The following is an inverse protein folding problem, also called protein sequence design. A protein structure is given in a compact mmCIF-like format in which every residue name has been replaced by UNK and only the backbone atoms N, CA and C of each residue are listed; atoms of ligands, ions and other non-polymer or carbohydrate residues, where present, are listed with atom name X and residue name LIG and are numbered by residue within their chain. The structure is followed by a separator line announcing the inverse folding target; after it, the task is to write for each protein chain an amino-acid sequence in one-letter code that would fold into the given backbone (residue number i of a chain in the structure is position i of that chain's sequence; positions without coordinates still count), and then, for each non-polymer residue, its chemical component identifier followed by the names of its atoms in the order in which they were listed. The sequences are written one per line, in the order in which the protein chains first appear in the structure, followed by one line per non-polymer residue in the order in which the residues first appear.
data_IF_528432939925
#
_entry.id   IF_528432939925
#
_cell.length_a   1.000
_cell.length_b   1.000
_cell.length_c   1.000
_cell.angle_alpha   90.00
_cell.angle_beta   90.00
_cell.angle_gamma   90.00
#
_symmetry.space_group_name_H-M   'P 1'
#
loop_
_entity.id
_entity.type
_entity.pdbx_description
1 polymer ?
#
# COMPACT_ATOMS: atom_id res chain seq x y z
N UNK A 1 2.94 0.85 24.39
CA UNK A 1 3.15 -0.02 23.66
C UNK A 1 1.63 0.74 22.61
N UNK A 2 2.57 1.22 21.31
CA UNK A 2 1.27 0.97 20.03
C UNK A 2 0.61 0.06 19.73
N UNK A 3 -0.65 0.00 18.87
CA UNK A 3 -0.88 -0.40 17.85
C UNK A 3 -1.22 -0.17 16.90
N UNK A 4 0.13 -1.21 15.95
CA UNK A 4 -0.34 -0.50 14.60
C UNK A 4 -0.34 -1.64 14.11
N UNK A 5 -1.36 -1.60 13.12
CA UNK A 5 -1.55 -2.37 11.79
C UNK A 5 -1.49 -1.49 10.90
N UNK A 6 -0.71 -2.42 9.76
CA UNK A 6 0.13 -2.18 8.53
C UNK A 6 0.14 -3.05 7.19
N UNK A 7 -0.29 -3.34 6.34
CA UNK A 7 -0.02 -4.27 5.00
C UNK A 7 -0.56 -3.20 3.67
N UNK A 8 0.44 -2.63 3.15
CA UNK A 8 0.77 -1.71 2.40
C UNK A 8 0.55 -2.65 1.14
N UNK A 9 0.90 -4.09 0.99
CA UNK A 9 1.09 -4.64 -0.58
C UNK A 9 -0.39 -5.40 -0.41
N UNK A 10 -0.97 -5.28 0.54
CA UNK A 10 -2.30 -6.21 0.49
C UNK A 10 -3.06 -5.19 -0.31
N UNK A 11 -2.87 -3.71 0.55
CA UNK A 11 -3.66 -2.67 0.18
C UNK A 11 -3.46 -2.41 -1.67
N UNK A 12 -2.49 -2.27 -1.71
CA UNK A 12 -1.82 -2.43 -3.30
C UNK A 12 -2.72 -3.17 -4.20
N UNK A 13 -3.16 -4.66 -4.13
CA UNK A 13 -3.54 -5.41 -4.18
C UNK A 13 -5.11 -5.84 -4.17
N UNK A 14 -5.63 -4.73 -3.35
CA UNK A 14 -6.96 -4.89 -3.13
C UNK A 14 -7.14 -3.51 -4.11
N UNK A 15 -6.51 -2.89 -4.08
CA UNK A 15 -7.25 -1.79 -5.38
C UNK A 15 -6.49 -2.39 -6.32
N UNK A 16 -5.58 -3.43 -7.03
CA UNK A 16 -5.33 -3.59 -8.45
C UNK A 16 -6.65 -4.71 -8.36
N UNK A 17 -7.51 -5.09 -8.23
CA UNK A 17 -8.90 -5.91 -8.31
C UNK A 17 -9.84 -4.68 -8.33
N UNK A 18 -9.83 -3.65 -7.51
CA UNK A 18 -10.91 -2.93 -7.59
C UNK A 18 -10.81 -2.29 -9.04
N UNK A 19 -9.39 -2.02 -9.18
CA UNK A 19 -9.22 -1.48 -11.23
C UNK A 19 -9.97 -2.19 -12.09
N UNK A 20 -9.44 -3.74 -11.64
CA UNK A 20 -10.40 -4.87 -13.04
C UNK A 20 -11.54 -4.75 -12.42
N UNK A 21 -11.96 -4.95 -11.69
CA UNK A 21 -13.65 -4.59 -10.95
C UNK A 21 -14.05 -3.28 -12.06
N UNK A 22 -13.53 -2.24 -11.77
CA UNK A 22 -13.95 -1.06 -12.46
C UNK A 22 -13.74 -1.24 -13.71
N UNK A 23 -12.88 -1.86 -14.75
CA UNK A 23 -12.95 -1.97 -15.84
C UNK A 23 -13.71 -3.35 -16.83
N UNK A 24 -14.92 -3.80 -16.17
CA UNK A 24 -15.36 -4.43 -16.35
C UNK A 24 -15.02 -5.79 -16.90
N UNK A 25 -13.97 -6.12 -16.66
CA UNK A 25 -12.64 -7.46 -16.57
C UNK A 25 -12.73 -7.99 -15.06
N UNK A 26 -13.35 -8.15 -13.49
CA UNK A 26 -12.88 -8.80 -12.89
C UNK A 26 -11.71 -9.89 -13.02
N UNK A 27 -11.08 -9.93 -12.09
CA UNK A 27 -10.30 -10.88 -11.61
C UNK A 27 -10.28 -12.11 -11.07
N UNK A 28 -10.56 -13.52 -11.12
CA UNK A 28 -10.85 -14.51 -10.85
C UNK A 28 -10.92 -14.46 -9.08
N UNK A 29 -11.83 -14.86 -8.46
CA UNK A 29 -11.67 -15.32 -6.81
C UNK A 29 -10.37 -16.22 -6.77
N UNK A 30 -9.93 -16.48 -5.73
CA UNK A 30 -8.93 -16.71 -5.58
C UNK A 30 -7.36 -16.72 -5.81
N UNK A 31 -7.15 -15.50 -6.55
CA UNK A 31 -5.94 -15.63 -7.09
C UNK A 31 -4.68 -14.93 -6.20
N UNK A 32 -3.70 -16.01 -5.82
CA UNK A 32 -2.47 -15.25 -5.39
C UNK A 32 -2.62 -13.64 -5.28
N UNK A 33 -1.59 -13.16 -4.46
CA UNK A 33 -1.07 -11.71 -4.56
C UNK A 33 0.12 -11.38 -5.45
N UNK A 34 0.65 -12.46 -6.06
CA UNK A 34 1.89 -12.70 -7.54
C UNK A 34 0.86 -12.38 -8.79
N UNK A 35 -0.05 -13.79 -8.49
CA UNK A 35 -0.57 -13.45 -9.92
C UNK A 35 -1.78 -12.33 -10.35
N UNK A 36 -2.27 -11.73 -9.20
CA UNK A 36 -2.72 -10.65 -9.30
C UNK A 36 -1.59 -9.40 -9.56
N UNK A 37 -0.20 -9.13 -8.88
CA UNK A 37 0.28 -8.20 -9.62
C UNK A 37 0.86 -8.47 -10.71
N UNK A 38 1.25 -9.75 -11.38
CA UNK A 38 1.41 -10.17 -12.64
C UNK A 38 0.06 -9.80 -13.71
N UNK A 39 -0.68 -9.98 -13.45
CA UNK A 39 -1.72 -9.35 -14.38
C UNK A 39 -1.99 -7.99 -14.25
N UNK A 40 -1.70 -7.51 -13.16
CA UNK A 40 -1.63 -6.02 -13.57
C UNK A 40 -0.48 -5.51 -14.33
N UNK A 41 0.44 -5.73 -13.75
CA UNK A 41 1.69 -5.07 -14.81
C UNK A 41 1.77 -5.77 -16.37
N UNK A 42 0.84 -6.80 -16.80
CA UNK A 42 0.63 -7.66 -17.99
C UNK A 42 0.08 -6.47 -19.15
N UNK A 43 -0.83 -5.50 -18.19
CA UNK A 43 -2.06 -4.64 -19.01
C UNK A 43 -0.75 -3.50 -19.88
N UNK A 44 0.83 -3.48 -19.67
CA UNK A 44 1.76 -2.35 -20.39
C UNK A 44 3.09 -3.44 -20.40
N UNK A 45 3.37 -4.41 -19.74
CA UNK A 45 4.44 -5.41 -20.51
C UNK A 45 4.75 -6.11 -21.44
N UNK A 46 5.11 -6.13 -22.41
CA UNK A 46 5.62 -7.16 -23.69
C UNK A 46 5.45 -8.47 -23.67
N UNK A 47 5.92 -9.09 -22.31
CA UNK A 47 6.07 -10.38 -21.59
C UNK A 47 5.57 -10.92 -20.43
N UNK A 48 5.55 -11.91 -20.19
CA UNK A 48 5.19 -12.62 -18.79
C UNK A 48 6.31 -12.39 -17.81
N UNK A 49 7.52 -12.31 -18.32
CA UNK A 49 8.96 -12.45 -17.66
C UNK A 49 9.19 -11.05 -17.29
N UNK A 50 9.03 -9.68 -18.16
CA UNK A 50 8.73 -8.37 -17.77
C UNK A 50 7.86 -8.05 -16.79
N UNK A 51 6.37 -8.40 -16.69
CA UNK A 51 5.43 -8.51 -15.93
C UNK A 51 5.85 -9.08 -14.37
N UNK A 52 6.42 -10.20 -14.37
CA UNK A 52 6.89 -10.77 -13.40
C UNK A 52 8.53 -9.66 -12.53
N UNK A 53 9.07 -8.77 -13.66
CA UNK A 53 10.10 -8.42 -12.79
C UNK A 53 9.38 -7.12 -12.58
N UNK A 54 8.29 -6.23 -13.08
CA UNK A 54 7.92 -5.44 -12.78
C UNK A 54 6.85 -5.63 -11.51
N UNK A 55 6.72 -6.65 -11.18
CA UNK A 55 6.52 -7.27 -9.55
C UNK A 55 6.82 -6.93 -8.60
N UNK A 56 8.07 -7.51 -8.52
CA UNK A 56 8.93 -7.91 -7.99
C UNK A 56 9.49 -6.90 -7.41
N UNK A 57 9.92 -5.74 -8.43
CA UNK A 57 10.54 -4.33 -8.05
C UNK A 57 9.03 -3.85 -7.30
N UNK A 58 8.06 -3.65 -8.02
CA UNK A 58 7.10 -2.93 -7.15
C UNK A 58 6.64 -3.66 -5.95
N UNK A 59 6.84 -4.98 -5.28
CA UNK A 59 6.53 -5.34 -4.22
C UNK A 59 7.94 -5.17 -3.48
N UNK A 60 9.20 -4.93 -3.56
CA UNK A 60 10.37 -4.78 -2.85
C UNK A 60 10.05 -3.13 -2.34
N UNK A 61 9.60 -2.28 -3.31
CA UNK A 61 9.32 -0.58 -3.26
C UNK A 61 8.69 -0.99 -1.78
N UNK A 62 7.41 -1.58 -2.33
CA UNK A 62 6.02 -1.59 -1.29
C UNK A 62 6.63 -1.80 0.65
N UNK A 63 7.01 -2.67 0.30
CA UNK A 63 7.45 -3.44 1.48
C UNK A 63 8.87 -3.01 2.32
N UNK A 64 9.48 -1.92 1.29
CA UNK A 64 10.51 -1.09 1.33
C UNK A 64 10.14 0.14 2.53
N UNK A 65 8.63 0.91 1.71
CA UNK A 65 8.17 1.91 2.20
C UNK A 65 7.60 1.53 3.74
N UNK A 66 6.35 0.32 3.81
CA UNK A 66 6.34 -0.43 5.36
C UNK A 66 7.57 -0.75 6.09
N UNK A 67 8.41 -1.08 5.68
CA UNK A 67 9.76 -1.22 6.97
C UNK A 67 9.85 0.20 7.23
N UNK A 68 10.20 1.15 6.84
CA UNK A 68 10.78 2.48 6.70
C UNK A 68 9.63 3.16 7.62
N UNK A 69 8.49 3.14 7.49
CA UNK A 69 7.46 3.18 8.35
C UNK A 69 7.37 2.98 9.88
N UNK A 70 7.26 1.66 9.88
CA UNK A 70 7.89 0.56 11.01
C UNK A 70 8.89 0.81 11.90
N UNK A 71 10.33 1.37 11.49
CA UNK A 71 11.56 1.48 11.71
C UNK A 71 11.60 2.94 12.55
N UNK A 72 10.61 4.05 12.06
CA UNK A 72 10.83 5.43 11.83
C UNK A 72 9.53 5.93 12.82
N UNK A 73 8.55 5.03 13.45
CA UNK A 73 7.35 5.17 13.46
C UNK A 73 7.05 6.15 14.97
N UNK A 74 7.91 5.88 15.93
CA UNK A 74 8.08 6.27 17.40
C UNK A 74 8.79 7.73 17.24
N UNK A 75 10.05 7.70 16.17
CA UNK A 75 10.80 9.01 16.63
C UNK A 75 10.29 9.93 15.40
N UNK A 76 9.54 9.42 14.29
CA UNK A 76 9.49 10.58 13.16
C UNK A 76 8.12 10.71 13.07
N UNK A 77 7.31 9.68 12.77
CA UNK A 77 5.99 9.28 12.09
C UNK A 77 5.05 10.16 13.06
N UNK A 78 5.05 9.27 14.86
CA UNK A 78 3.79 9.44 15.86
C UNK A 78 4.32 10.93 16.50
N UNK A 79 5.17 11.64 16.41
CA UNK A 79 5.07 12.86 16.88
C UNK A 79 4.79 13.84 15.70
N UNK A 80 5.29 13.39 14.68
CA UNK A 80 4.39 14.25 13.09
C UNK A 80 2.93 13.97 13.40
N UNK A 81 2.43 13.01 13.44
CA UNK A 81 0.70 12.67 13.70
C UNK A 81 0.03 13.25 14.87
N UNK A 82 0.80 13.34 16.14
CA UNK A 82 0.52 14.54 17.26
C UNK A 82 0.91 15.76 16.93
N UNK A 83 1.59 16.17 16.44
CA UNK A 83 1.53 17.77 16.25
C UNK A 83 0.84 18.39 15.43
N UNK A 84 0.38 17.41 14.09
CA UNK A 84 -0.20 17.91 13.33
C UNK A 84 -1.77 17.91 13.26
N UNK A 85 -2.55 16.40 13.59
CA UNK A 85 -3.46 15.76 13.84
C UNK A 85 -3.94 16.37 15.46
N UNK A 86 -3.14 16.27 16.87
CA UNK A 86 -3.67 16.62 17.77
C UNK A 86 -4.38 15.15 18.34
N UNK A 87 -4.22 13.88 17.32
CA UNK A 87 -4.62 12.72 17.85
C UNK A 87 -3.68 11.98 19.03
N UNK A 88 -4.31 11.19 19.87
CA UNK A 88 -3.69 11.34 21.26
C UNK A 88 -4.01 9.84 21.59
N UNK A 89 -4.62 8.90 20.81
CA UNK A 89 -4.50 7.64 20.76
C UNK A 89 -3.22 6.74 20.55
N UNK A 90 -3.57 5.60 20.70
CA UNK A 90 -2.76 4.53 20.65
C UNK A 90 -2.29 3.64 19.24
N UNK A 91 -3.70 3.25 18.90
CA UNK A 91 -4.05 2.53 18.19
C UNK A 91 -4.21 3.54 16.32
N UNK A 92 -3.12 2.51 15.72
CA UNK A 92 -2.38 3.58 14.18
C UNK A 92 -3.06 2.42 13.13
N UNK A 93 -3.46 2.62 12.32
CA UNK A 93 -4.01 1.77 10.51
C UNK A 93 -3.27 2.42 9.65
N UNK A 94 -2.17 2.06 9.23
CA UNK A 94 -1.29 2.86 7.86
C UNK A 94 -1.85 1.59 6.52
N UNK A 95 -2.63 2.85 5.25
CA UNK A 95 -3.23 2.52 4.60
C UNK A 95 -2.56 2.92 3.01
N UNK A 96 -2.62 1.84 2.53
CA UNK A 96 -2.37 2.48 1.12
C UNK A 96 -3.34 2.93 -0.06
N UNK A 97 -2.86 4.00 -0.33
CA UNK A 97 -4.40 4.58 -1.23
C UNK A 97 -3.84 4.97 -2.68
N UNK A 98 -4.61 4.87 -3.87
CA UNK A 98 -4.37 5.85 -4.75
C UNK A 98 -5.36 6.57 -5.24
N UNK A 99 -5.12 7.59 -5.09
CA UNK A 99 -6.37 9.02 -5.48
C UNK A 99 -5.40 10.26 -6.37
N UNK A 100 -5.17 10.31 -7.56
CA UNK A 100 -4.77 11.18 -7.74
C UNK A 100 -2.95 11.09 -7.98
N UNK A 101 -2.68 9.85 -7.91
CA UNK A 101 -1.27 9.47 -7.05
C UNK A 101 -0.62 8.28 -5.94
N UNK A 102 -0.34 7.84 -5.77
CA UNK A 102 0.18 7.07 -4.54
C UNK A 102 0.27 7.77 -3.57
N UNK A 103 -0.37 7.45 -2.31
CA UNK A 103 -0.28 7.82 -0.69
C UNK A 103 -0.48 6.81 0.58
N UNK A 104 0.32 7.18 0.96
CA UNK A 104 0.15 6.57 2.54
C UNK A 104 -0.42 7.04 3.63
N UNK A 105 -1.87 6.81 3.44
CA UNK A 105 -2.63 7.64 4.95
C UNK A 105 -2.93 6.45 6.34
N UNK A 106 -2.76 7.28 7.39
CA UNK A 106 -2.67 7.16 8.68
C UNK A 106 -4.27 7.45 9.17
N UNK A 107 -5.18 6.06 9.35
CA UNK A 107 -6.83 6.49 9.34
C UNK A 107 -7.51 6.84 10.27
N UNK A 108 -6.98 6.74 11.43
CA UNK A 108 -7.50 6.95 12.77
C UNK A 108 -7.28 8.55 12.89
N UNK A 109 -5.87 9.39 12.53
CA UNK A 109 -5.86 10.82 12.71
C UNK A 109 -6.00 11.49 11.32
N UNK A 110 -6.46 10.61 10.26
CA UNK A 110 -6.24 11.29 8.98
C UNK A 110 -5.55 11.77 8.26
N UNK A 111 -4.12 11.28 9.22
CA UNK A 111 -2.87 11.98 8.49
C UNK A 111 -2.26 11.73 7.47
N UNK A 112 -1.15 11.75 6.35
CA UNK A 112 -1.34 11.54 5.42
C UNK A 112 0.65 11.59 5.50
N UNK A 113 1.16 10.13 5.16
CA UNK A 113 2.47 10.09 5.20
C UNK A 113 3.02 11.45 3.65
N UNK A 114 4.07 11.87 3.62
CA UNK A 114 4.62 12.79 2.76
C UNK A 114 5.63 11.99 2.36
N UNK A 115 5.66 11.10 1.14
CA UNK A 115 6.12 10.08 0.14
C UNK A 115 7.10 10.97 -0.95
#
# INVERSE_FOLDING_TARGET
MFEITIDLYQDWNDTVKEIFRGSGYPLPEGMSDKEIGVAYFMQTAQTEEEAEKLREANEQRILGLQQTIQENFEQVILPDIRNRTGYTGDSFSFKWVYNNGEHIIEEQSAYRIPL
#
